data_IF_442518443850
#
_entry.id   IF_442518443850
#
_cell.length_a   1.000
_cell.length_b   1.000
_cell.length_c   1.000
_cell.angle_alpha   90.00
_cell.angle_beta   90.00
_cell.angle_gamma   90.00
#
_symmetry.space_group_name_H-M   'P 1'
#
loop_
_entity.id
_entity.type
_entity.pdbx_description
1 polymer ?
#
# COMPACT_ATOMS: atom_id res chain seq x y z
N UNK A 1 6.44 -4.35 -63.07
CA UNK A 1 5.63 -4.67 -61.66
C UNK A 1 6.67 -5.45 -61.21
N UNK A 2 7.06 -6.76 -61.28
CA UNK A 2 7.87 -7.43 -60.56
C UNK A 2 8.65 -6.98 -59.71
N UNK A 3 9.59 -5.92 -60.55
CA UNK A 3 11.08 -5.56 -59.85
C UNK A 3 10.01 -4.44 -58.36
N UNK A 4 9.26 -3.74 -58.70
CA UNK A 4 8.15 -2.93 -57.65
C UNK A 4 7.66 -3.63 -56.43
N UNK A 5 7.15 -5.30 -56.59
CA UNK A 5 6.61 -6.10 -55.51
C UNK A 5 7.58 -6.48 -55.06
N UNK A 6 8.60 -6.96 -55.23
CA UNK A 6 10.11 -7.09 -54.29
C UNK A 6 10.33 -5.73 -53.42
N UNK A 7 10.54 -4.48 -54.25
CA UNK A 7 10.74 -3.83 -53.01
C UNK A 7 9.89 -3.39 -52.39
N UNK A 8 9.11 -3.44 -52.35
CA UNK A 8 7.79 -3.34 -51.49
C UNK A 8 7.50 -4.27 -50.49
N UNK A 9 7.85 -5.49 -50.77
CA UNK A 9 7.66 -6.71 -50.06
C UNK A 9 8.78 -6.57 -49.09
N UNK A 10 10.24 -6.07 -49.65
CA UNK A 10 11.32 -6.31 -48.61
C UNK A 10 10.85 -4.84 -47.11
N UNK A 11 10.08 -3.38 -48.19
CA UNK A 11 10.19 -2.31 -47.02
C UNK A 11 8.91 -2.74 -46.37
N UNK A 12 7.77 -3.64 -46.50
CA UNK A 12 7.00 -3.48 -45.35
C UNK A 12 7.13 -5.20 -44.42
N UNK A 13 8.37 -5.87 -45.02
CA UNK A 13 8.77 -6.42 -44.10
C UNK A 13 9.65 -5.64 -42.94
N UNK A 14 10.55 -4.89 -43.77
CA UNK A 14 11.30 -4.27 -42.64
C UNK A 14 11.11 -3.40 -41.74
N UNK A 15 10.03 -2.64 -42.00
CA UNK A 15 8.90 -1.75 -41.33
C UNK A 15 8.57 -2.91 -40.22
N UNK A 16 7.62 -4.33 -40.15
CA UNK A 16 7.46 -5.30 -39.63
C UNK A 16 8.00 -5.42 -38.37
N UNK A 17 9.64 -6.16 -39.16
CA UNK A 17 10.48 -5.90 -38.23
C UNK A 17 10.95 -5.34 -37.11
N UNK A 18 11.00 -3.87 -37.94
CA UNK A 18 11.17 -2.98 -36.79
C UNK A 18 10.64 -2.71 -35.51
N UNK A 19 9.11 -2.90 -35.59
CA UNK A 19 8.16 -2.56 -35.32
C UNK A 19 7.43 -3.83 -34.26
N UNK A 20 8.01 -5.20 -34.59
CA UNK A 20 8.45 -6.08 -33.38
C UNK A 20 9.57 -6.24 -33.02
N UNK A 21 10.43 -6.05 -33.37
CA UNK A 21 11.80 -6.15 -32.38
C UNK A 21 12.13 -4.41 -31.47
N UNK A 22 11.23 -3.36 -31.72
CA UNK A 22 11.37 -2.60 -31.06
C UNK A 22 9.86 -2.48 -29.60
N UNK A 23 9.18 -3.77 -29.90
CA UNK A 23 8.10 -4.18 -29.30
C UNK A 23 8.72 -4.30 -27.42
N UNK A 24 8.41 -3.16 -26.41
CA UNK A 24 8.55 -3.81 -25.44
C UNK A 24 7.54 -3.38 -24.51
N UNK A 25 6.88 -4.54 -23.40
CA UNK A 25 6.09 -4.79 -22.82
C UNK A 25 6.17 -4.95 -21.45
N UNK A 26 6.78 -3.71 -21.16
CA UNK A 26 6.83 -3.32 -19.21
C UNK A 26 6.32 -4.54 -18.38
N UNK A 27 7.52 -5.20 -17.64
CA UNK A 27 6.95 -6.16 -17.23
C UNK A 27 6.52 -6.00 -15.47
N UNK A 28 5.65 -5.75 -15.39
CA UNK A 28 4.61 -5.22 -14.15
C UNK A 28 4.67 -6.13 -12.98
N UNK A 29 4.89 -7.23 -13.45
CA UNK A 29 4.40 -8.75 -12.42
C UNK A 29 5.53 -8.62 -10.85
N UNK A 30 6.59 -7.83 -11.44
CA UNK A 30 7.14 -6.84 -9.38
C UNK A 30 6.91 -5.98 -8.74
N UNK A 31 5.92 -5.83 -9.08
CA UNK A 31 5.22 -4.45 -8.44
C UNK A 31 4.59 -5.65 -7.25
N UNK A 32 4.90 -5.48 -5.81
CA UNK A 32 4.64 -5.75 -4.84
C UNK A 32 4.69 -4.64 -3.65
N UNK A 33 3.56 -4.72 -3.13
CA UNK A 33 3.90 -3.72 -1.33
C UNK A 33 4.16 -4.69 -0.76
N UNK A 34 5.29 -4.58 0.04
CA UNK A 34 5.95 -5.21 0.77
C UNK A 34 5.51 -4.59 1.75
N UNK A 35 5.06 -5.26 3.04
CA UNK A 35 5.07 -5.32 4.80
C UNK A 35 5.87 -5.44 5.35
N UNK A 36 6.61 -4.40 6.13
CA UNK A 36 8.00 -4.11 6.41
C UNK A 36 8.29 -3.43 7.61
N UNK A 37 6.91 -3.25 8.36
CA UNK A 37 7.38 -2.33 9.19
C UNK A 37 6.25 -2.76 10.48
N UNK A 38 6.75 -2.87 12.27
CA UNK A 38 6.12 -3.64 13.17
C UNK A 38 5.07 -2.94 13.76
N UNK A 39 4.34 -3.58 14.15
CA UNK A 39 2.84 -2.75 14.73
C UNK A 39 2.63 -3.52 15.77
N UNK A 40 2.33 -2.73 16.54
CA UNK A 40 0.93 -3.34 17.75
C UNK A 40 0.26 -3.33 17.32
N UNK A 41 -0.62 -4.28 17.57
CA UNK A 41 -2.28 -4.68 17.06
C UNK A 41 -2.93 -5.21 18.08
N UNK A 42 -4.59 -4.87 18.53
CA UNK A 42 -5.21 -5.12 19.65
C UNK A 42 -6.58 -5.43 18.23
N UNK A 43 -7.11 -6.87 18.53
CA UNK A 43 -8.49 -6.92 18.19
C UNK A 43 -9.43 -7.78 18.47
N UNK A 44 -10.47 -7.47 18.43
CA UNK A 44 -11.25 -8.54 19.40
C UNK A 44 -12.18 -9.38 18.54
N UNK A 45 -12.11 -9.34 17.48
CA UNK A 45 -13.81 -9.50 16.96
C UNK A 45 -12.90 -11.20 15.93
N UNK A 46 -12.01 -11.56 16.06
CA UNK A 46 -11.52 -13.02 15.48
C UNK A 46 -11.17 -13.83 15.32
N UNK A 47 -10.67 -13.95 17.08
CA UNK A 47 -9.70 -14.98 17.85
C UNK A 47 -8.28 -13.77 18.29
N UNK A 48 -7.59 -13.83 19.45
CA UNK A 48 -7.02 -12.93 19.93
C UNK A 48 -5.48 -12.91 19.04
N UNK A 49 -5.80 -12.13 18.21
CA UNK A 49 -4.01 -11.95 17.54
C UNK A 49 -3.57 -10.70 18.13
N UNK A 50 -2.75 -10.94 18.97
CA UNK A 50 -1.73 -9.72 19.60
C UNK A 50 -0.42 -10.44 18.72
N UNK A 51 -0.33 -9.11 18.19
CA UNK A 51 0.90 -9.16 17.29
C UNK A 51 1.92 -7.85 17.88
N UNK A 52 2.86 -8.05 19.15
CA UNK A 52 3.61 -7.20 19.29
C UNK A 52 5.12 -7.00 18.81
N UNK A 53 5.55 -6.57 18.57
CA UNK A 53 7.61 -6.27 18.22
C UNK A 53 8.05 -7.05 18.93
N UNK A 54 9.45 -7.89 18.73
CA UNK A 54 9.60 -8.56 19.39
C UNK A 54 10.65 -7.76 20.55
N UNK A 55 10.59 -6.54 20.33
CA UNK A 55 11.54 -5.66 21.82
C UNK A 55 10.42 -5.19 22.73
N UNK A 56 8.91 -5.21 22.50
CA UNK A 56 7.95 -4.78 23.31
C UNK A 56 7.47 -4.95 24.43
N UNK A 57 6.92 -4.93 25.25
CA UNK A 57 6.51 -5.57 26.86
C UNK A 57 5.16 -5.81 26.33
N UNK A 58 4.36 -6.53 26.47
CA UNK A 58 3.12 -6.98 26.46
C UNK A 58 2.19 -5.92 27.45
N UNK A 59 0.98 -5.96 26.81
CA UNK A 59 0.43 -4.43 27.85
C UNK A 59 -0.21 -5.48 28.76
N UNK A 60 -0.57 -5.39 29.94
CA UNK A 60 -1.44 -6.13 30.94
C UNK A 60 -3.22 -6.31 30.38
N UNK A 61 -3.71 -6.42 29.37
CA UNK A 61 -4.94 -6.37 29.38
C UNK A 61 -5.71 -8.08 29.47
N UNK A 62 -6.74 -7.72 29.99
CA UNK A 62 -7.96 -8.57 30.12
C UNK A 62 -9.02 -8.57 28.75
N UNK A 63 -9.82 -9.48 27.89
CA UNK A 63 -10.81 -9.41 26.94
C UNK A 63 -11.98 -10.10 27.89
N UNK A 64 -12.90 -8.77 27.80
CA UNK A 64 -14.50 -8.85 28.19
C UNK A 64 -15.11 -9.21 27.04
N UNK A 65 -15.65 -10.89 27.07
CA UNK A 65 -16.60 -11.45 26.01
C UNK A 65 -18.14 -10.75 25.91
N UNK A 66 -18.33 -10.09 27.00
CA UNK A 66 -19.64 -9.68 27.36
C UNK A 66 -19.89 -8.40 26.11
N UNK A 67 -18.52 -7.42 26.58
CA UNK A 67 -18.43 -6.41 25.57
C UNK A 67 -17.85 -6.20 24.39
N UNK A 68 -16.88 -7.67 24.48
CA UNK A 68 -16.18 -7.20 23.32
C UNK A 68 -15.02 -6.18 23.11
N UNK A 69 -14.51 -6.05 24.49
CA UNK A 69 -13.48 -5.27 24.75
C UNK A 69 -12.06 -5.61 25.10
N UNK A 70 -11.26 -5.28 25.00
CA UNK A 70 -10.16 -5.12 26.07
C UNK A 70 -9.93 -3.92 27.33
N UNK A 71 -9.67 -4.65 28.50
CA UNK A 71 -9.65 -3.71 29.33
C UNK A 71 -8.44 -3.69 29.76
N UNK A 72 -7.58 -2.38 29.93
CA UNK A 72 -6.32 -2.80 30.53
C UNK A 72 -6.25 -2.43 32.06
N UNK A 73 -5.48 -3.43 32.64
CA UNK A 73 -5.66 -3.72 33.99
C UNK A 73 -4.18 -2.66 34.69
N UNK A 74 -3.47 -2.07 33.89
CA UNK A 74 -2.54 -1.50 34.10
C UNK A 74 -2.35 -0.02 32.99
N UNK A 75 -1.47 0.92 33.50
CA UNK A 75 -1.23 1.71 33.28
C UNK A 75 0.09 1.49 31.37
N UNK A 76 -0.17 1.45 30.49
CA UNK A 76 0.55 0.64 29.85
C UNK A 76 1.11 2.34 28.90
N UNK A 77 2.50 2.07 28.82
CA UNK A 77 3.52 3.33 28.19
C UNK A 77 4.35 2.89 26.87
N UNK A 78 3.81 3.07 25.82
CA UNK A 78 4.93 3.22 24.16
C UNK A 78 5.60 4.11 24.11
N UNK A 79 6.67 3.82 24.19
CA UNK A 79 7.79 5.22 23.76
C UNK A 79 7.78 4.87 22.12
N UNK A 80 7.14 6.19 21.72
CA UNK A 80 7.58 5.90 20.16
C UNK A 80 8.00 7.56 19.81
N UNK A 81 8.60 7.78 19.20
CA UNK A 81 9.24 9.00 18.19
C UNK A 81 8.15 9.46 16.99
N UNK A 82 7.70 8.64 16.41
CA UNK A 82 7.09 8.99 15.75
C UNK A 82 5.69 7.73 15.57
N UNK A 83 4.36 8.22 15.63
CA UNK A 83 3.44 7.11 15.20
C UNK A 83 2.51 7.51 14.19
N UNK A 84 1.40 6.18 14.02
CA UNK A 84 0.40 6.28 13.37
C UNK A 84 -0.39 5.40 14.38
N UNK A 85 -1.31 5.87 15.03
CA UNK A 85 -2.81 5.14 16.28
C UNK A 85 -3.69 5.35 15.48
N UNK A 86 -4.25 3.86 15.48
CA UNK A 86 -5.78 4.04 15.24
C UNK A 86 -6.62 2.95 16.28
N UNK A 87 -7.30 3.57 17.14
CA UNK A 87 -7.69 2.87 18.17
C UNK A 87 -9.53 3.27 18.24
N UNK A 88 -10.27 2.02 18.70
CA UNK A 88 -11.80 2.20 18.30
C UNK A 88 -12.02 1.59 19.88
N UNK A 89 -12.94 2.15 20.70
CA UNK A 89 -13.50 1.79 21.83
C UNK A 89 -14.29 2.47 22.71
N UNK A 90 -14.71 2.53 24.31
CA UNK A 90 -15.13 3.07 25.00
C UNK A 90 -13.84 4.11 25.69
N UNK A 91 -13.37 4.78 24.46
CA UNK A 91 -11.84 6.07 24.91
C UNK A 91 -12.31 7.86 24.57
N UNK A 92 -11.78 7.99 25.72
CA UNK A 92 -11.33 9.69 25.57
C UNK A 92 -9.68 9.52 25.06
N UNK A 93 -9.59 10.99 25.01
CA UNK A 93 -7.93 11.16 25.09
C UNK A 93 -7.51 12.93 25.25
N UNK A 94 -6.42 12.90 25.92
CA UNK A 94 -5.43 14.17 26.20
C UNK A 94 -4.18 14.28 25.51
N UNK A 95 -3.72 15.31 25.35
CA UNK A 95 -2.34 15.41 24.65
C UNK A 95 -2.02 16.73 26.16
N UNK A 96 -0.80 16.08 26.49
CA UNK A 96 -0.03 16.95 27.28
C UNK A 96 1.14 16.36 27.19
N UNK A 97 2.64 16.51 26.52
CA UNK A 97 3.28 15.89 26.55
C UNK A 97 3.66 14.29 26.03
N UNK A 98 2.22 13.47 26.38
CA UNK A 98 2.21 12.29 25.15
C UNK A 98 0.75 12.44 24.97
N UNK A 99 0.70 11.45 24.17
CA UNK A 99 -0.84 11.41 24.10
C UNK A 99 -1.58 9.79 25.05
N UNK A 100 -2.58 10.51 25.86
CA UNK A 100 -3.04 9.48 27.01
C UNK A 100 -4.33 9.31 25.86
N UNK A 101 -4.94 8.24 26.34
CA UNK A 101 -5.70 7.64 26.31
C UNK A 101 -7.01 7.06 27.16
N UNK A 102 -7.32 7.58 27.90
CA UNK A 102 -7.83 6.99 29.06
C UNK A 102 -9.46 6.48 29.02
N UNK A 103 -10.50 5.99 29.85
CA UNK A 103 -11.72 5.32 29.88
C UNK A 103 -12.73 6.52 29.04
N UNK A 104 -13.26 6.19 28.34
CA UNK A 104 -14.76 7.15 27.79
C UNK A 104 -15.80 6.61 28.15
N UNK A 105 -16.88 7.79 28.06
CA UNK A 105 -18.49 6.64 28.64
C UNK A 105 -18.92 6.41 27.24
N UNK A 106 -18.44 7.20 26.18
CA UNK A 106 -19.15 6.99 24.71
C UNK A 106 -18.26 5.76 23.60
N UNK A 107 -18.50 5.02 22.82
CA UNK A 107 -17.69 4.68 21.74
C UNK A 107 -17.37 5.62 20.95
N UNK A 108 -15.77 5.86 20.36
CA UNK A 108 -15.31 6.49 19.84
C UNK A 108 -13.99 5.53 18.85
N UNK A 109 -14.07 6.22 17.63
CA UNK A 109 -12.53 6.06 16.64
C UNK A 109 -11.75 7.23 17.04
N UNK A 110 -10.82 7.08 17.12
CA UNK A 110 -9.43 8.17 17.42
C UNK A 110 -8.45 7.34 16.54
N UNK A 111 -8.00 8.30 15.46
CA UNK A 111 -7.33 8.32 14.47
C UNK A 111 -6.07 9.37 15.07
N UNK A 112 -4.80 8.94 14.95
CA UNK A 112 -3.52 9.93 15.39
C UNK A 112 -2.44 9.77 14.93
N UNK A 113 -1.69 10.79 14.50
CA UNK A 113 -0.52 10.64 13.41
C UNK A 113 0.25 11.82 14.18
N UNK A 114 1.58 10.96 14.39
CA UNK A 114 2.82 12.34 15.27
C UNK A 114 4.27 12.04 14.14
N UNK A 115 4.25 13.02 13.36
CA UNK A 115 5.24 13.61 12.88
C UNK A 115 6.10 13.93 12.97
N UNK A 116 7.61 14.57 12.65
CA UNK A 116 7.69 15.40 12.68
C UNK A 116 7.52 16.88 14.06
N UNK A 117 7.29 16.15 15.10
CA UNK A 117 7.11 17.16 16.22
C UNK A 117 5.83 17.59 16.01
N UNK A 118 4.99 17.09 15.59
CA UNK A 118 3.08 17.43 15.11
C UNK A 118 2.70 16.29 15.53
N UNK A 119 1.49 16.53 16.40
CA UNK A 119 0.28 15.15 16.45
C UNK A 119 -1.00 16.21 15.77
N UNK A 120 -1.16 15.45 14.62
CA UNK A 120 -2.87 15.15 14.27
C UNK A 120 -3.73 14.18 14.74
N UNK A 121 -4.77 14.74 15.57
CA UNK A 121 -5.71 13.61 15.95
C UNK A 121 -6.97 14.49 15.62
N UNK A 122 -7.78 13.27 14.71
CA UNK A 122 -8.80 13.67 13.61
C UNK A 122 -8.43 15.25 12.95
N UNK A 123 -9.38 16.38 13.08
CA UNK A 123 -8.84 17.39 12.43
C UNK A 123 -8.55 18.64 13.30
N UNK A 124 -8.18 18.16 14.12
CA UNK A 124 -6.91 18.75 15.71
C UNK A 124 -5.04 18.82 15.73
N UNK A 125 -4.77 19.74 15.11
CA UNK A 125 -3.24 19.53 15.66
C UNK A 125 -2.70 20.40 16.93
N UNK A 126 -1.78 19.70 17.04
CA UNK A 126 -0.85 19.86 18.62
C UNK A 126 0.74 19.68 18.01
N UNK A 127 1.24 21.29 18.21
CA UNK A 127 2.99 21.11 17.95
C UNK A 127 4.22 20.80 19.15
N UNK A 128 3.85 20.00 19.46
CA UNK A 128 5.02 20.00 20.94
C UNK A 128 5.96 18.19 20.62
N UNK A 129 6.71 17.97 21.46
CA UNK A 129 7.63 17.09 21.73
C UNK A 129 6.25 15.84 22.67
N UNK A 130 5.80 15.12 21.53
CA UNK A 130 4.90 14.05 22.17
C UNK A 130 6.07 12.76 22.03
N UNK A 131 6.32 12.33 23.82
CA UNK A 131 6.93 11.34 24.19
C UNK A 131 6.57 10.07 24.03
N UNK A 132 5.67 9.77 23.60
CA UNK A 132 4.84 8.67 22.91
C UNK A 132 2.80 8.56 23.34
N UNK A 133 2.64 7.19 23.84
CA UNK A 133 1.81 6.62 23.71
C UNK A 133 0.95 6.38 25.42
N UNK A 134 0.20 6.90 25.79
CA UNK A 134 -0.20 6.27 27.38
C UNK A 134 -1.61 5.83 27.64
N UNK A 135 -1.96 4.29 27.90
CA UNK A 135 -3.12 3.81 27.66
C UNK A 135 -3.42 4.31 29.36
N UNK A 136 -4.47 4.30 29.99
CA UNK A 136 -4.33 4.32 31.34
C UNK A 136 -5.30 3.28 31.67
N UNK A 137 -5.24 2.96 33.06
CA UNK A 137 -6.22 1.83 33.63
C UNK A 137 -7.24 1.46 33.68
N UNK A 138 -7.77 0.72 33.16
CA UNK A 138 -9.84 0.48 33.16
C UNK A 138 -9.81 0.97 31.55
N UNK A 139 -9.10 1.65 30.80
CA UNK A 139 -9.31 1.77 29.29
C UNK A 139 -10.22 0.82 28.41
N UNK A 140 -10.92 0.65 27.62
CA UNK A 140 -12.17 -0.43 27.03
C UNK A 140 -12.02 0.16 25.44
N UNK A 141 -10.93 -0.96 24.76
CA UNK A 141 -10.72 -0.78 23.38
C UNK A 141 -11.07 -2.37 22.59
N UNK A 142 -11.85 -1.76 21.74
CA UNK A 142 -12.25 -2.88 20.75
C UNK A 142 -10.76 -3.38 19.98
N UNK A 143 -10.52 -2.36 19.42
CA UNK A 143 -9.34 -2.70 18.33
C UNK A 143 -8.52 -1.28 18.99
N UNK A 144 -6.80 -1.53 18.87
CA UNK A 144 -5.90 -0.73 18.37
C UNK A 144 -4.74 -1.33 17.79
N UNK A 145 -4.42 -0.24 17.01
CA UNK A 145 -3.15 -0.25 15.77
C UNK A 145 -2.23 0.54 16.28
N UNK A 146 -1.30 0.47 16.80
CA UNK A 146 0.10 1.25 16.37
C UNK A 146 1.02 0.85 15.79
N UNK A 147 1.25 1.97 14.88
CA UNK A 147 2.62 1.62 13.87
C UNK A 147 3.68 2.59 14.61
N UNK A 148 4.94 2.42 14.48
CA UNK A 148 5.97 2.79 14.88
C UNK A 148 7.06 4.06 13.68
N UNK A 149 6.52 3.38 12.45
CA UNK A 149 6.98 3.80 11.24
C UNK A 149 5.31 4.35 10.44
N UNK A 150 5.08 5.40 10.64
CA UNK A 150 4.04 6.17 9.98
C UNK A 150 4.23 6.28 8.48
N UNK A 151 5.71 6.70 8.17
CA UNK A 151 5.96 6.80 6.31
C UNK A 151 6.15 5.78 5.56
N UNK A 152 6.23 4.75 6.35
CA UNK A 152 5.98 3.19 5.43
C UNK A 152 4.60 2.41 5.64
N UNK A 153 4.00 2.98 6.55
CA UNK A 153 2.76 2.67 6.94
C UNK A 153 1.94 3.25 5.54
N UNK A 154 1.65 4.51 5.64
CA UNK A 154 1.13 5.58 4.78
C UNK A 154 1.48 5.17 3.10
N UNK A 155 3.14 4.02 3.16
CA UNK A 155 3.59 4.05 1.48
C UNK A 155 2.98 2.80 1.15
N UNK A 156 2.94 1.78 2.10
CA UNK A 156 2.27 0.51 1.88
C UNK A 156 0.58 1.03 1.76
N UNK A 157 -0.38 1.66 2.70
CA UNK A 157 -1.76 1.70 2.49
C UNK A 157 -1.69 2.22 1.00
N UNK A 158 -0.97 3.44 0.63
CA UNK A 158 -1.11 3.99 -0.63
C UNK A 158 -0.81 2.55 -1.83
N UNK A 159 0.08 2.56 -1.65
CA UNK A 159 0.51 1.30 -2.65
C UNK A 159 -1.00 0.16 -2.96
N UNK A 160 -1.29 -0.52 -1.76
CA UNK A 160 -2.15 -1.26 -1.47
C UNK A 160 -3.39 -0.49 -2.05
N UNK A 161 -3.87 0.90 -1.93
CA UNK A 161 -5.26 1.32 -2.30
C UNK A 161 -5.33 1.30 -4.07
N UNK A 162 -3.93 1.82 -4.50
CA UNK A 162 -3.45 2.72 -5.86
C UNK A 162 -2.99 1.22 -6.47
N UNK A 163 -3.07 0.13 -6.26
CA UNK A 163 -2.07 -0.91 -6.73
C UNK A 163 -2.75 -1.42 -8.05
N UNK A 164 -3.98 -1.16 -8.23
CA UNK A 164 -4.50 -1.65 -9.75
C UNK A 164 -3.91 -0.46 -10.75
N UNK A 165 -4.13 1.14 -10.06
CA UNK A 165 -3.71 2.41 -10.77
C UNK A 165 -2.64 2.25 -11.39
N UNK A 166 -1.81 1.86 -10.06
CA UNK A 166 -0.14 1.30 -10.49
C UNK A 166 0.10 0.73 -11.66
N UNK A 167 -0.40 -0.41 -11.53
CA UNK A 167 -0.30 -1.88 -12.37
C UNK A 167 -0.80 -1.09 -13.94
N UNK A 168 -1.73 0.07 -13.66
CA UNK A 168 -2.63 0.03 -15.18
C UNK A 168 -1.24 1.35 -16.28
N UNK A 169 -0.59 2.46 -15.37
CA UNK A 169 0.08 2.84 -15.26
C UNK A 169 1.54 2.34 -16.35
N UNK A 170 1.76 0.96 -15.28
CA UNK A 170 2.65 0.35 -15.71
C UNK A 170 2.50 0.04 -17.23
N UNK A 171 1.30 -0.81 -16.89
CA UNK A 171 0.76 -1.42 -18.58
C UNK A 171 1.23 -0.40 -19.65
N UNK A 172 0.62 0.55 -19.27
CA UNK A 172 0.64 1.56 -20.27
C UNK A 172 2.04 2.50 -20.35
N UNK A 173 3.09 2.42 -19.97
CA UNK A 173 4.20 3.34 -20.10
C UNK A 173 5.45 2.39 -21.12
N UNK A 174 4.15 1.07 -21.10
CA UNK A 174 5.33 -0.01 -22.61
C UNK A 174 4.70 0.41 -24.17
N UNK A 175 5.22 0.09 -24.52
CA UNK A 175 4.78 -0.22 -26.78
C UNK A 175 3.07 -0.76 -26.46
N UNK A 176 2.13 0.11 -27.36
CA UNK A 176 0.91 -0.26 -27.56
C UNK A 176 0.97 -1.55 -27.73
N UNK A 177 -0.41 -2.37 -27.36
CA UNK A 177 -0.53 -3.80 -27.66
C UNK A 177 -0.97 -3.71 -29.10
N UNK A 178 -1.43 -2.82 -30.01
CA UNK A 178 -1.35 -3.28 -31.32
C UNK A 178 0.33 -3.50 -31.87
N UNK A 179 1.42 -2.42 -31.52
CA UNK A 179 2.36 -2.31 -32.10
C UNK A 179 3.15 -3.97 -32.46
N UNK A 180 3.58 -4.83 -31.88
CA UNK A 180 3.45 -5.92 -31.72
C UNK A 180 2.83 -7.27 -32.97
N UNK A 181 1.30 -7.01 -32.97
CA UNK A 181 0.41 -7.85 -34.41
C UNK A 181 0.42 -7.13 -35.27
N UNK A 182 0.79 -5.58 -35.56
CA UNK A 182 0.90 -5.11 -36.81
C UNK A 182 2.12 -4.99 -37.49
N UNK A 183 3.16 -5.02 -36.32
CA UNK A 183 4.81 -5.74 -36.95
C UNK A 183 4.61 -7.19 -37.49
N UNK A 184 3.82 -8.18 -36.91
CA UNK A 184 3.74 -9.48 -37.38
C UNK A 184 2.74 -9.43 -38.69
N UNK A 185 2.12 -9.00 -38.93
CA UNK A 185 0.91 -8.74 -39.66
C UNK A 185 1.70 -8.43 -41.10
N UNK A 186 2.44 -6.73 -40.80
CA UNK A 186 3.41 -6.82 -41.91
C UNK A 186 4.62 -7.43 -42.38
N UNK A 187 5.02 -7.71 -41.28
CA UNK A 187 6.34 -8.87 -41.39
C UNK A 187 5.85 -10.21 -42.84
N UNK A 188 4.55 -10.76 -42.15
CA UNK A 188 3.12 -11.85 -43.15
C UNK A 188 3.55 -11.40 -44.71
N UNK A 189 3.02 -10.00 -44.41
CA UNK A 189 2.50 -9.62 -45.76
C UNK A 189 3.62 -9.06 -46.77
N UNK A 190 4.57 -8.58 -46.27
CA UNK A 190 5.87 -8.46 -46.70
C UNK A 190 6.52 -9.48 -47.45
N UNK A 191 6.41 -10.50 -46.57
CA UNK A 191 7.06 -11.52 -46.93
C UNK A 191 6.42 -12.31 -48.41
N UNK A 192 5.16 -12.28 -48.07
CA UNK A 192 4.20 -12.74 -49.31
C UNK A 192 3.92 -12.01 -50.41
N UNK A 193 4.52 -11.06 -50.27
CA UNK A 193 4.46 -9.90 -51.43
C UNK A 193 5.52 -10.18 -52.12
N UNK A 194 7.09 -10.48 -51.84
CA UNK A 194 8.15 -10.54 -51.74
C UNK A 194 8.77 -12.09 -52.39
N UNK A 195 7.89 -12.78 -52.05
CA UNK A 195 7.69 -14.25 -53.23
C UNK A 195 6.66 -14.11 -54.39
N UNK A 196 5.71 -14.09 -54.08
CA UNK A 196 4.84 -13.43 -55.45
C UNK A 196 5.40 -12.56 -56.42
N UNK A 197 6.37 -11.32 -56.01
CA UNK A 197 7.13 -10.95 -57.23
C UNK A 197 8.46 -11.62 -57.51
N UNK A 198 8.76 -12.75 -56.74
CA UNK A 198 9.64 -13.69 -57.70
C UNK A 198 8.88 -15.02 -58.04
N UNK A 199 7.88 -15.07 -57.87
CA UNK A 199 7.19 -16.23 -58.70
C UNK A 199 6.63 -15.45 -60.42
N UNK A 200 6.05 -14.19 -59.78
CA UNK A 200 5.54 -13.59 -61.33
C UNK A 200 6.84 -13.56 -62.01
#
# INVERSE_FOLDING_TARGET
MKRWLKLFGIVLFTIGFVLAATYDRPNCSGIACPFTFPAIELKANSGNVFVWPPNATPPNVTYDANGGYFVFLSDYFVPLREFYLKVSGMVGFNVSGTLTIFPGRDFRELEATYIDGTLHVGDTLYRGHIRGILVENGTRIRTMAVYDDPASYFEFKNCTEHYREIVEACRASGSPEYQLPLGVGLMVLGFGLFWLGMKL
#
